data_IF_197661015027
#
_entry.id   IF_197661015027
#
_cell.length_a   1.000
_cell.length_b   1.000
_cell.length_c   1.000
_cell.angle_alpha   90.00
_cell.angle_beta   90.00
_cell.angle_gamma   90.00
#
_symmetry.space_group_name_H-M   'P 1'
#
loop_
_entity.id
_entity.type
_entity.pdbx_description
1 polymer ?
#
# COMPACT_ATOMS: atom_id res chain seq x y z
N UNK A 1 69.89 -37.60 14.37
CA UNK A 1 69.27 -38.62 15.44
C UNK A 1 68.09 -38.25 14.84
N UNK A 2 67.29 -38.57 14.61
CA UNK A 2 66.34 -39.47 15.07
C UNK A 2 65.01 -39.12 15.33
N UNK A 3 64.17 -38.88 14.57
CA UNK A 3 62.55 -39.44 14.35
C UNK A 3 61.52 -38.47 14.85
N UNK A 4 60.61 -38.43 14.64
CA UNK A 4 59.49 -39.14 13.23
C UNK A 4 58.16 -39.85 14.33
N UNK A 5 57.29 -39.40 14.18
CA UNK A 5 56.20 -39.96 14.82
C UNK A 5 54.48 -39.24 14.60
N UNK A 6 53.90 -39.31 12.90
CA UNK A 6 52.96 -40.29 12.55
C UNK A 6 52.29 -40.79 13.92
N UNK A 7 50.98 -40.62 13.73
CA UNK A 7 50.01 -40.97 12.56
C UNK A 7 48.55 -41.51 13.49
N UNK A 8 47.81 -41.83 12.46
CA UNK A 8 46.53 -42.55 12.85
C UNK A 8 45.02 -41.93 14.16
N UNK A 9 44.35 -41.29 12.96
CA UNK A 9 43.28 -41.84 12.76
C UNK A 9 42.15 -41.98 13.79
N UNK A 10 40.75 -41.84 13.90
CA UNK A 10 39.59 -42.40 13.06
C UNK A 10 38.33 -41.35 13.62
N UNK A 11 37.57 -40.80 12.61
CA UNK A 11 36.19 -41.10 12.23
C UNK A 11 35.12 -40.20 13.50
N UNK A 12 34.32 -39.75 13.27
CA UNK A 12 33.09 -39.24 12.62
C UNK A 12 32.26 -39.17 13.26
N UNK A 13 31.67 -37.70 12.89
CA UNK A 13 30.49 -37.20 13.33
C UNK A 13 29.90 -36.03 12.32
N UNK A 14 28.98 -36.18 11.24
CA UNK A 14 28.26 -35.35 11.12
C UNK A 14 27.15 -34.50 11.99
N UNK A 15 27.44 -33.12 11.43
CA UNK A 15 26.31 -31.85 11.92
C UNK A 15 27.42 -30.78 11.32
N UNK A 16 26.57 -30.58 9.81
CA UNK A 16 25.19 -29.93 9.33
C UNK A 16 24.77 -28.18 9.99
N UNK A 17 24.84 -27.21 9.10
CA UNK A 17 24.16 -26.52 8.84
C UNK A 17 24.91 -25.19 9.89
N UNK A 18 25.52 -24.46 8.55
CA UNK A 18 25.73 -23.14 9.25
C UNK A 18 26.46 -22.41 8.09
N UNK A 19 24.95 -22.71 7.05
CA UNK A 19 25.41 -21.23 6.38
C UNK A 19 24.28 -19.83 6.53
N UNK A 20 25.87 -19.26 7.55
CA UNK A 20 24.84 -17.73 7.59
C UNK A 20 24.60 -17.00 6.28
N UNK A 21 23.34 -17.57 6.19
CA UNK A 21 23.01 -16.06 4.64
C UNK A 21 23.30 -14.81 5.19
N UNK A 22 24.33 -14.28 5.03
CA UNK A 22 24.49 -13.05 4.91
C UNK A 22 23.24 -12.15 3.88
N UNK A 23 22.95 -10.94 4.22
CA UNK A 23 22.09 -10.34 3.75
C UNK A 23 21.95 -10.02 2.17
N UNK A 24 20.95 -10.53 1.62
CA UNK A 24 20.96 -10.76 -0.03
C UNK A 24 20.81 -9.21 -0.49
N UNK A 25 22.05 -8.68 -0.84
CA UNK A 25 22.04 -7.44 -1.29
C UNK A 25 21.17 -7.49 -2.44
N UNK A 26 20.09 -6.53 -3.05
CA UNK A 26 19.79 -6.93 -4.03
C UNK A 26 20.34 -6.12 -5.11
N UNK A 27 20.72 -6.71 -6.17
CA UNK A 27 21.73 -6.12 -7.21
C UNK A 27 20.77 -4.92 -7.88
N UNK A 28 21.30 -3.60 -7.60
CA UNK A 28 21.08 -2.89 -8.52
C UNK A 28 21.36 -2.71 -9.75
N UNK A 29 20.56 -3.88 -10.96
CA UNK A 29 20.40 -3.70 -12.04
C UNK A 29 20.14 -2.42 -12.07
N UNK A 30 20.49 -1.01 -12.83
CA UNK A 30 20.52 -0.05 -13.02
C UNK A 30 20.35 -0.64 -14.93
N UNK A 31 19.25 -1.33 -15.36
CA UNK A 31 18.78 -1.05 -16.55
C UNK A 31 18.31 0.35 -16.57
N UNK A 32 18.94 1.28 -17.16
CA UNK A 32 18.43 2.42 -17.85
C UNK A 32 16.90 2.07 -18.49
N UNK A 33 15.78 2.65 -18.25
CA UNK A 33 14.61 2.35 -18.87
C UNK A 33 13.92 3.79 -18.80
N UNK A 34 14.34 5.30 -20.20
CA UNK A 34 14.46 5.95 -19.69
C UNK A 34 12.51 6.82 -20.53
N UNK A 35 11.64 5.48 -20.57
CA UNK A 35 10.43 5.86 -21.01
C UNK A 35 9.57 5.11 -20.23
N UNK A 36 9.33 4.14 -19.21
CA UNK A 36 8.44 3.58 -18.48
C UNK A 36 8.17 4.40 -17.42
N UNK A 37 9.56 5.12 -16.67
CA UNK A 37 9.70 5.19 -15.54
C UNK A 37 8.39 6.65 -15.10
N UNK A 38 9.17 8.03 -15.56
CA UNK A 38 7.96 8.62 -15.49
C UNK A 38 7.24 8.85 -16.33
N UNK A 39 7.21 8.93 -17.13
CA UNK A 39 5.40 8.53 -17.87
C UNK A 39 4.83 7.63 -17.82
N UNK A 40 4.98 6.35 -17.17
CA UNK A 40 3.79 5.69 -16.40
C UNK A 40 3.52 5.89 -15.22
N UNK A 41 3.88 6.57 -14.46
CA UNK A 41 3.60 7.20 -13.02
C UNK A 41 2.76 8.67 -13.54
N UNK A 42 3.28 9.31 -14.33
CA UNK A 42 2.29 10.47 -14.38
C UNK A 42 1.12 10.14 -14.96
N UNK A 43 1.14 9.37 -15.95
CA UNK A 43 -0.29 8.55 -16.71
C UNK A 43 -1.11 8.12 -15.58
N UNK A 44 -1.01 7.26 -14.47
CA UNK A 44 -1.37 6.87 -13.31
C UNK A 44 -2.09 7.70 -12.93
N UNK A 45 -1.14 8.67 -12.28
CA UNK A 45 -1.55 9.97 -11.56
C UNK A 45 -2.18 10.41 -12.27
N UNK A 46 -1.93 10.84 -13.37
CA UNK A 46 -3.50 12.05 -14.15
C UNK A 46 -4.37 11.63 -14.01
N UNK A 47 -4.46 9.56 -14.76
CA UNK A 47 -5.79 9.09 -14.61
C UNK A 47 -6.59 8.85 -14.01
N UNK A 48 -5.98 9.09 -12.35
CA UNK A 48 -6.40 9.02 -11.43
C UNK A 48 -7.35 9.85 -10.79
N UNK A 49 -6.33 11.73 -11.11
CA UNK A 49 -7.21 12.86 -10.64
C UNK A 49 -8.55 12.74 -11.45
N UNK A 50 -8.26 12.29 -13.09
CA UNK A 50 -9.31 12.59 -14.26
C UNK A 50 -10.49 11.91 -13.71
N UNK A 51 -10.76 10.67 -13.14
CA UNK A 51 -11.69 9.64 -12.12
C UNK A 51 -11.72 10.11 -11.23
N UNK A 52 -10.88 11.36 -10.24
CA UNK A 52 -11.65 11.32 -8.74
C UNK A 52 -11.21 10.56 -8.13
N UNK A 53 -10.59 9.95 -8.24
CA UNK A 53 -9.50 8.89 -7.16
C UNK A 53 -8.61 8.93 -6.51
N UNK A 54 -7.47 10.00 -7.11
CA UNK A 54 -6.84 10.32 -6.41
C UNK A 54 -6.43 11.51 -5.38
N UNK A 55 -5.56 11.12 -4.27
CA UNK A 55 -5.54 11.84 -2.87
C UNK A 55 -5.22 13.26 -3.06
N UNK A 56 -5.14 13.92 -4.52
CA UNK A 56 -4.79 15.54 -4.21
C UNK A 56 -5.18 15.88 -3.89
N UNK A 57 -4.99 16.88 -2.76
CA UNK A 57 -5.55 17.68 -2.18
C UNK A 57 -7.15 17.67 -1.07
N UNK A 58 -7.39 16.39 -1.35
CA UNK A 58 -8.18 15.67 0.13
C UNK A 58 -7.88 14.43 0.48
N UNK A 59 -7.49 14.24 1.65
CA UNK A 59 -7.57 12.90 2.34
C UNK A 59 -8.42 11.78 1.76
N UNK A 60 -8.10 10.56 2.56
CA UNK A 60 -9.29 9.59 2.89
C UNK A 60 -10.93 10.32 3.49
N UNK A 61 -10.80 11.20 4.02
CA UNK A 61 -11.88 12.16 3.99
C UNK A 61 -12.45 12.97 3.15
N UNK A 62 -13.69 13.47 3.17
CA UNK A 62 -14.17 14.36 2.20
C UNK A 62 -14.75 15.90 2.99
N UNK A 63 -13.38 16.89 3.09
CA UNK A 63 -13.23 17.80 3.65
C UNK A 63 -14.56 19.04 3.05
N UNK A 64 -15.38 18.61 1.93
CA UNK A 64 -16.75 19.48 1.51
C UNK A 64 -17.85 19.21 2.64
N UNK A 65 -17.73 17.50 3.01
CA UNK A 65 -18.25 17.27 4.28
C UNK A 65 -18.02 18.39 5.48
N UNK A 66 -18.63 19.43 6.08
CA UNK A 66 -18.67 20.41 7.30
C UNK A 66 -18.08 19.56 8.82
N UNK A 67 -18.95 18.21 8.97
CA UNK A 67 -18.87 17.54 10.02
C UNK A 67 -17.88 16.53 10.39
N UNK A 68 -17.19 16.26 8.77
CA UNK A 68 -15.76 15.27 8.75
C UNK A 68 -14.89 16.78 8.89
N UNK A 69 -14.87 18.38 8.15
CA UNK A 69 -13.80 18.97 8.55
C UNK A 69 -13.90 19.65 9.78
N UNK A 70 -15.13 19.91 10.73
CA UNK A 70 -15.04 19.65 12.08
C UNK A 70 -14.62 18.97 13.36
N UNK A 71 -14.61 17.38 12.71
CA UNK A 71 -14.13 16.24 13.10
C UNK A 71 -12.42 16.78 13.12
N UNK A 72 -11.89 16.89 12.27
CA UNK A 72 -10.49 17.05 11.70
C UNK A 72 -9.83 18.01 12.47
N UNK A 73 -10.67 19.24 12.45
CA UNK A 73 -9.98 20.37 13.30
C UNK A 73 -9.84 19.98 14.68
N UNK A 74 -10.83 19.21 15.28
CA UNK A 74 -10.72 18.77 16.81
C UNK A 74 -9.70 17.89 17.10
N UNK A 75 -9.84 16.68 16.35
CA UNK A 75 -8.58 15.89 15.66
C UNK A 75 -7.36 16.20 15.88
N UNK A 76 -7.07 17.02 15.03
CA UNK A 76 -5.67 17.84 14.75
C UNK A 76 -5.41 19.05 16.27
N UNK A 77 -5.90 19.46 16.91
CA UNK A 77 -5.63 19.88 17.93
C UNK A 77 -5.29 19.14 19.13
N UNK A 78 -5.42 17.35 19.23
CA UNK A 78 -4.87 16.79 19.58
C UNK A 78 -3.87 15.90 19.72
N UNK A 79 -3.22 15.15 20.57
CA UNK A 79 -1.57 14.68 19.96
C UNK A 79 -2.26 12.99 19.11
N UNK A 80 -1.73 12.50 18.05
CA UNK A 80 -1.93 11.69 17.31
C UNK A 80 -2.25 10.03 18.00
N UNK A 81 -2.80 9.77 17.42
CA UNK A 81 -3.05 8.05 17.74
C UNK A 81 -2.12 7.20 17.29
N UNK A 82 -1.55 6.46 17.87
CA UNK A 82 -0.88 5.21 16.76
C UNK A 82 -1.24 3.62 18.01
N UNK A 83 -1.92 2.70 17.01
CA UNK A 83 -1.78 1.33 17.97
C UNK A 83 -0.54 0.44 17.21
N UNK A 84 -0.39 -0.34 18.19
CA UNK A 84 0.54 -0.93 17.16
C UNK A 84 0.39 -2.32 16.08
N UNK A 85 -1.07 -2.32 16.21
CA UNK A 85 -1.46 -3.07 14.73
C UNK A 85 -1.50 -2.00 13.78
N UNK A 86 -1.14 -0.70 13.69
CA UNK A 86 -1.11 -0.17 12.47
C UNK A 86 -0.01 -0.19 11.71
N UNK A 87 1.04 -1.07 12.45
CA UNK A 87 2.33 -1.25 11.73
C UNK A 87 2.46 -2.97 11.54
N UNK A 88 1.31 -3.91 11.65
CA UNK A 88 1.66 -5.15 11.52
C UNK A 88 1.94 -5.42 10.23
N UNK A 89 1.04 -4.88 9.69
CA UNK A 89 1.20 -5.22 7.74
C UNK A 89 2.31 -4.21 7.22
N UNK A 90 2.88 -3.59 8.20
CA UNK A 90 3.97 -2.88 7.40
C UNK A 90 5.09 -3.82 7.30
N UNK A 91 5.86 -4.60 7.73
CA UNK A 91 6.71 -5.49 7.36
C UNK A 91 6.60 -6.15 6.50
N UNK A 92 5.13 -7.15 6.29
CA UNK A 92 4.86 -7.93 5.40
C UNK A 92 4.85 -7.11 4.32
N UNK A 93 4.13 -6.27 4.04
CA UNK A 93 4.16 -5.59 2.65
C UNK A 93 5.93 -5.33 2.29
N UNK A 94 6.51 -4.95 3.27
CA UNK A 94 8.02 -4.76 3.24
C UNK A 94 8.32 -5.83 2.20
N UNK A 95 8.29 -6.91 3.04
CA UNK A 95 9.26 -8.57 2.74
C UNK A 95 8.17 -9.04 1.37
N UNK A 96 6.93 -9.19 0.63
CA UNK A 96 6.59 -9.07 -0.25
C UNK A 96 7.12 -8.51 -1.41
N UNK A 97 7.15 -7.68 -1.16
CA UNK A 97 7.60 -6.46 -2.12
C UNK A 97 9.27 -6.52 -2.34
N UNK A 98 9.96 -7.00 -1.74
CA UNK A 98 11.51 -7.12 -1.98
C UNK A 98 11.87 -8.18 -2.58
N UNK A 99 10.64 -9.62 -2.22
CA UNK A 99 11.05 -10.49 -2.65
C UNK A 99 10.37 -10.41 -4.23
N UNK A 100 9.20 -10.11 -4.42
CA UNK A 100 8.99 -9.78 -5.60
C UNK A 100 9.81 -9.34 -6.60
N UNK A 101 10.06 -8.04 -6.16
CA UNK A 101 11.42 -7.05 -7.19
C UNK A 101 12.14 -7.81 -7.16
N UNK A 102 12.73 -8.90 -6.60
CA UNK A 102 14.16 -9.93 -6.71
C UNK A 102 14.34 -10.59 -7.60
N UNK A 103 12.34 -11.61 -7.68
CA UNK A 103 12.25 -12.46 -8.83
C UNK A 103 12.17 -11.62 -10.26
N UNK A 104 11.26 -10.76 -10.20
CA UNK A 104 11.39 -9.90 -11.86
C UNK A 104 11.93 -9.04 -11.73
N UNK A 105 12.53 -8.19 -10.89
CA UNK A 105 13.63 -7.24 -10.92
C UNK A 105 12.72 -5.58 -11.16
N UNK A 106 12.91 -4.58 -11.98
CA UNK A 106 12.44 -3.37 -12.38
C UNK A 106 11.36 -3.60 -13.55
N UNK A 107 10.37 -2.35 -13.69
CA UNK A 107 9.19 -2.78 -14.67
C UNK A 107 8.37 -2.66 -13.85
N UNK A 108 7.97 -2.86 -12.32
CA UNK A 108 6.79 -3.78 -11.66
C UNK A 108 5.60 -2.90 -11.17
N UNK A 109 4.24 -3.42 -11.36
CA UNK A 109 2.97 -2.75 -10.93
C UNK A 109 2.85 -3.40 -9.32
N UNK A 110 2.72 -2.64 -8.49
CA UNK A 110 2.10 -2.96 -6.99
C UNK A 110 1.02 -2.46 -6.65
N UNK A 111 0.58 -3.25 -6.42
CA UNK A 111 -0.89 -2.79 -6.12
C UNK A 111 -0.95 -3.42 -4.24
N UNK A 112 -1.46 -2.37 -3.72
CA UNK A 112 -1.89 -2.41 -2.10
C UNK A 112 -2.98 -2.11 -1.82
N UNK A 113 -3.56 -3.37 -1.66
CA UNK A 113 -5.44 -2.84 -1.43
C UNK A 113 -5.08 -2.86 0.30
N UNK A 114 -5.98 -2.10 0.77
CA UNK A 114 -6.18 -2.26 2.34
C UNK A 114 -6.46 -1.15 3.17
N UNK A 115 -6.06 -1.09 4.54
CA UNK A 115 -5.94 -0.12 5.71
C UNK A 115 -5.02 0.85 4.99
N UNK A 116 -5.03 2.33 4.85
CA UNK A 116 -4.32 3.45 4.48
C UNK A 116 -2.77 3.38 5.52
N UNK A 117 -3.64 3.19 7.13
CA UNK A 117 -2.58 2.90 8.50
C UNK A 117 -1.81 1.78 7.70
N UNK A 118 -2.06 0.78 7.77
CA UNK A 118 -1.04 -0.32 7.17
C UNK A 118 -0.04 0.06 5.63
N UNK A 119 -0.61 0.67 5.28
CA UNK A 119 -0.18 0.80 3.70
C UNK A 119 1.15 1.71 3.86
N UNK A 120 0.73 3.25 4.87
CA UNK A 120 1.82 4.38 4.97
C UNK A 120 2.97 4.07 5.67
N UNK A 121 2.94 2.82 6.45
CA UNK A 121 3.84 2.07 7.39
C UNK A 121 5.10 1.60 6.47
N UNK A 122 4.57 1.44 5.72
CA UNK A 122 5.52 0.53 4.07
C UNK A 122 6.32 1.60 3.12
N UNK A 123 5.75 3.28 3.19
CA UNK A 123 6.02 3.76 2.09
C UNK A 123 7.15 4.01 2.17
N UNK A 124 7.51 4.34 2.89
CA UNK A 124 9.30 4.75 3.38
C UNK A 124 10.54 3.47 2.82
N UNK A 125 9.75 2.76 2.95
CA UNK A 125 10.52 1.54 2.45
C UNK A 125 10.66 1.20 0.75
N UNK A 126 9.50 1.29 0.22
CA UNK A 126 8.84 1.42 -0.80
C UNK A 126 9.85 2.39 -1.82
N UNK A 127 9.92 3.42 -1.17
CA UNK A 127 10.88 4.48 -1.81
C UNK A 127 12.39 4.08 -1.94
N UNK A 128 13.05 3.73 -1.10
CA UNK A 128 14.34 3.08 -0.77
C UNK A 128 14.19 2.14 -2.12
N UNK A 129 13.27 1.29 -2.66
CA UNK A 129 13.53 0.04 -3.19
C UNK A 129 12.79 0.84 -4.72
N UNK A 130 13.41 2.05 -4.53
CA UNK A 130 13.32 2.35 -6.17
C UNK A 130 11.81 2.72 -6.44
N UNK A 131 10.91 2.49 -6.03
CA UNK A 131 9.28 2.83 -6.37
C UNK A 131 8.62 3.67 -5.75
N UNK A 132 8.06 4.56 -7.09
CA UNK A 132 6.95 5.27 -6.55
C UNK A 132 5.74 5.04 -6.38
N UNK A 133 5.42 5.90 -4.98
CA UNK A 133 3.81 5.59 -4.41
C UNK A 133 2.86 6.89 -4.89
N UNK A 134 1.59 5.89 -5.51
CA UNK A 134 0.50 6.82 -6.00
C UNK A 134 -0.36 6.52 -4.55
N UNK A 135 -1.50 7.60 -4.23
CA UNK A 135 -2.71 7.14 -2.80
C UNK A 135 -3.32 7.57 -3.71
N UNK A 136 -4.62 6.44 -3.89
CA UNK A 136 -6.00 6.52 -4.11
C UNK A 136 -6.92 5.94 -3.24
N UNK A 137 -7.78 7.02 -3.19
CA UNK A 137 -8.81 6.34 -2.59
C UNK A 137 -10.49 6.41 -3.42
N UNK A 138 -10.87 4.69 -3.34
CA UNK A 138 -11.62 4.51 -4.06
C UNK A 138 -13.38 5.52 -3.83
N UNK A 139 -13.38 5.85 -2.53
CA UNK A 139 -14.49 6.47 -1.62
C UNK A 139 -14.17 7.22 -1.18
N UNK A 140 -13.99 8.96 -1.03
CA UNK A 140 -13.95 9.54 0.21
C UNK A 140 -14.84 9.46 1.26
N UNK A 141 -14.17 9.37 2.80
CA UNK A 141 -15.82 8.80 3.82
C UNK A 141 -16.58 10.21 4.00
N UNK A 142 -17.84 10.20 4.17
CA UNK A 142 -18.44 11.25 4.44
C UNK A 142 -18.94 11.05 5.83
N UNK A 143 -19.75 12.18 6.76
CA UNK A 143 -20.28 11.55 7.93
C UNK A 143 -21.13 10.15 7.80
N UNK A 144 -22.36 10.57 6.53
CA UNK A 144 -23.32 10.17 6.20
C UNK A 144 -22.68 8.68 6.03
N UNK A 145 -21.63 8.07 5.45
CA UNK A 145 -21.33 7.09 5.29
C UNK A 145 -20.82 6.19 6.98
N UNK A 146 -20.28 7.33 7.55
CA UNK A 146 -19.78 6.75 9.31
C UNK A 146 -21.76 6.37 9.73
N UNK A 147 -22.26 7.06 10.08
CA UNK A 147 -23.61 6.82 9.84
C UNK A 147 -24.19 5.25 9.32
N UNK A 148 -24.55 5.18 8.43
CA UNK A 148 -24.59 4.06 7.69
C UNK A 148 -24.13 2.68 8.26
N UNK A 149 -22.49 2.69 7.72
CA UNK A 149 -21.50 1.45 8.87
C UNK A 149 -22.22 1.61 10.11
N UNK A 150 -22.59 2.63 11.24
CA UNK A 150 -22.79 2.41 12.51
C UNK A 150 -24.50 1.98 13.04
N UNK A 151 -25.60 1.95 11.44
CA UNK A 151 -26.87 1.04 11.70
C UNK A 151 -26.40 -0.13 11.72
N UNK A 152 -25.30 -0.91 10.84
CA UNK A 152 -25.02 -2.29 10.59
C UNK A 152 -24.08 -2.58 11.99
N UNK A 153 -23.98 -2.15 12.94
CA UNK A 153 -23.53 -2.23 14.56
C UNK A 153 -24.41 -2.45 15.86
N UNK A 154 -25.89 -2.61 15.34
CA UNK A 154 -26.64 -2.19 16.30
C UNK A 154 -26.72 -1.76 17.46
N UNK A 155 -27.03 -0.21 17.77
CA UNK A 155 -26.56 0.85 18.95
C UNK A 155 -27.98 1.64 19.06
N UNK A 156 -28.86 2.25 20.11
CA UNK A 156 -29.64 2.78 20.07
C UNK A 156 -29.62 4.36 19.77
N UNK A 157 -30.65 4.86 18.87
CA UNK A 157 -30.40 6.04 18.08
C UNK A 157 -30.12 7.70 18.89
N UNK A 158 -29.90 7.42 19.65
CA UNK A 158 -29.74 8.79 20.43
C UNK A 158 -28.09 9.47 20.06
N UNK A 159 -27.12 7.76 20.33
CA UNK A 159 -25.94 8.08 20.19
C UNK A 159 -25.16 7.75 19.09
N UNK A 160 -25.46 7.93 18.00
CA UNK A 160 -25.02 7.22 16.92
C UNK A 160 -24.57 8.56 16.24
N UNK A 161 -24.99 9.63 16.39
CA UNK A 161 -23.81 11.15 16.25
C UNK A 161 -23.30 11.35 16.53
N UNK A 162 -22.87 11.14 17.74
CA UNK A 162 -21.95 11.14 18.83
C UNK A 162 -20.93 10.55 18.41
N UNK A 163 -20.74 8.96 18.57
CA UNK A 163 -20.46 8.05 17.95
C UNK A 163 -19.34 8.14 16.38
N UNK A 164 -20.74 8.49 15.78
CA UNK A 164 -20.10 8.39 14.24
C UNK A 164 -19.04 9.93 13.82
N UNK A 165 -19.24 10.92 14.92
CA UNK A 165 -18.12 11.69 15.06
C UNK A 165 -17.47 11.32 15.67
N UNK A 166 -17.14 11.24 16.95
CA UNK A 166 -16.03 10.48 17.54
C UNK A 166 -15.28 9.41 16.80
N UNK A 167 -15.60 8.16 16.48
CA UNK A 167 -14.93 7.45 14.78
C UNK A 167 -14.07 7.99 14.04
N UNK A 168 -14.73 9.46 13.58
CA UNK A 168 -14.06 10.23 12.22
C UNK A 168 -13.04 10.74 13.10
N UNK A 169 -13.08 11.32 14.30
CA UNK A 169 -12.34 11.99 14.96
C UNK A 169 -10.94 10.93 15.45
N UNK A 170 -11.25 9.77 15.89
CA UNK A 170 -10.19 8.72 16.11
C UNK A 170 -9.30 8.32 14.41
N UNK A 171 -10.18 8.21 13.82
CA UNK A 171 -9.44 7.20 12.15
C UNK A 171 -8.66 8.78 12.06
N UNK A 172 -8.79 10.17 12.34
CA UNK A 172 -8.11 11.11 11.54
C UNK A 172 -6.65 11.64 12.39
N UNK A 173 -7.00 11.24 13.79
CA UNK A 173 -5.75 11.12 15.06
C UNK A 173 -4.85 9.77 14.59
N UNK A 174 -5.50 8.81 14.09
CA UNK A 174 -4.43 7.77 13.79
C UNK A 174 -3.89 8.15 12.52
N UNK A 175 -4.24 8.71 11.46
CA UNK A 175 -3.81 9.61 10.37
C UNK A 175 -2.99 10.14 10.81
N UNK A 176 -2.86 10.76 11.23
CA UNK A 176 -2.29 12.04 11.67
C UNK A 176 -0.90 11.59 12.35
N UNK A 177 -1.40 10.87 13.60
CA UNK A 177 -0.43 9.93 14.27
C UNK A 177 0.53 8.74 13.46
N UNK A 178 -0.25 8.09 12.78
CA UNK A 178 1.20 7.82 11.50
C UNK A 178 1.57 8.13 10.96
N UNK A 179 1.48 9.36 9.84
CA UNK A 179 1.84 9.89 9.08
C UNK A 179 3.10 10.94 10.10
N UNK A 180 2.90 11.14 10.85
CA UNK A 180 3.66 12.05 12.04
C UNK A 180 5.28 10.63 12.31
N UNK A 181 4.72 10.12 12.57
CA UNK A 181 5.32 8.64 12.90
C UNK A 181 6.64 8.40 11.73
N UNK A 182 6.06 8.12 10.69
CA UNK A 182 6.63 8.03 9.38
C UNK A 182 7.31 9.70 8.69
N UNK A 183 7.32 10.06 10.10
CA UNK A 183 8.02 11.63 9.75
C UNK A 183 7.47 12.70 8.61
N UNK A 184 6.51 12.58 8.23
CA UNK A 184 5.54 13.80 7.43
C UNK A 184 4.68 14.62 8.28
N UNK A 185 5.12 14.84 9.43
CA UNK A 185 4.28 15.59 10.56
C UNK A 185 3.00 15.22 10.44
N UNK A 186 1.70 15.53 9.33
CA UNK A 186 0.91 14.89 9.37
C UNK A 186 0.22 14.46 8.08
N UNK A 187 -1.19 14.63 8.02
CA UNK A 187 -1.67 13.29 7.11
C UNK A 187 -1.90 14.73 5.99
N UNK A 188 -1.65 15.68 5.89
CA UNK A 188 -1.99 16.95 4.83
C UNK A 188 -0.06 16.45 4.14
N UNK A 189 1.21 16.88 5.29
CA UNK A 189 2.38 16.50 4.76
C UNK A 189 2.65 15.28 3.95
N UNK A 190 2.04 14.15 4.61
CA UNK A 190 2.12 12.71 3.64
C UNK A 190 1.44 13.16 2.44
N UNK A 191 0.37 13.55 2.58
CA UNK A 191 -0.36 13.53 0.75
C UNK A 191 0.43 14.73 -0.16
N UNK A 192 0.82 15.91 0.08
CA UNK A 192 2.08 16.93 0.12
C UNK A 192 2.81 15.69 -0.58
N UNK A 193 4.15 15.44 0.04
CA UNK A 193 5.14 14.60 -0.38
C UNK A 193 5.11 13.49 -1.03
N UNK A 194 4.07 12.74 -1.16
CA UNK A 194 3.53 11.87 -2.10
C UNK A 194 3.22 12.33 -3.37
N UNK A 195 2.32 13.58 -3.43
CA UNK A 195 2.15 14.18 -4.75
C UNK A 195 3.02 14.79 -5.31
N UNK A 196 3.95 15.66 -4.43
CA UNK A 196 4.88 16.40 -5.03
C UNK A 196 6.55 15.65 -5.58
N UNK A 197 6.38 14.29 -5.31
CA UNK A 197 7.45 13.47 -5.57
C UNK A 197 7.00 12.66 -7.17
N UNK A 198 7.51 13.59 -7.74
CA UNK A 198 7.54 12.80 -9.49
C UNK A 198 8.56 12.14 -9.75
N UNK A 199 8.88 11.30 -9.15
CA UNK A 199 10.42 9.79 -9.07
C UNK A 199 10.26 9.51 -10.25
N UNK A 200 11.61 9.70 -10.86
CA UNK A 200 12.04 8.69 -12.20
C UNK A 200 12.09 7.37 -10.87
N UNK A 201 11.35 6.67 -10.59
CA UNK A 201 11.12 5.51 -10.33
C UNK A 201 10.63 4.30 -10.98
N UNK A 202 11.83 3.55 -10.46
CA UNK A 202 11.93 2.10 -11.25
C UNK A 202 10.54 1.05 -11.54
N UNK A 203 10.05 1.08 -10.44
CA UNK A 203 8.78 0.49 -10.32
C UNK A 203 7.34 1.88 -9.81
N UNK A 204 6.22 1.19 -9.66
CA UNK A 204 5.28 1.95 -9.27
C UNK A 204 4.20 1.38 -7.88
N UNK A 205 4.09 2.04 -6.96
CA UNK A 205 3.02 1.02 -6.19
C UNK A 205 2.01 2.09 -6.33
N UNK A 206 0.48 1.78 -5.78
CA UNK A 206 -0.61 2.21 -5.50
C UNK A 206 -1.11 1.58 -4.77
N UNK A 207 -0.96 2.48 -3.70
CA UNK A 207 -2.21 2.00 -2.20
C UNK A 207 -3.67 2.41 -2.59
N UNK A 208 -4.65 1.20 -3.06
CA UNK A 208 -5.97 1.44 -2.33
C UNK A 208 -6.40 1.59 -1.36
N UNK A 209 -6.38 2.81 -0.74
CA UNK A 209 -6.74 2.91 0.30
C UNK A 209 -7.76 3.37 1.28
N UNK A 210 -8.23 2.63 2.50
CA UNK A 210 -9.63 2.93 2.86
C UNK A 210 -9.43 2.68 4.55
N UNK A 211 -10.34 3.18 5.69
CA UNK A 211 -9.80 3.67 7.00
C UNK A 211 -10.58 2.70 7.69
N UNK A 212 -10.48 1.37 7.69
CA UNK A 212 -11.34 0.03 8.28
C UNK A 212 -12.91 -0.21 8.06
N UNK A 213 -12.98 0.88 7.05
CA UNK A 213 -14.88 0.98 6.65
C UNK A 213 -14.65 0.24 5.87
N UNK A 214 -14.43 -0.75 5.51
CA UNK A 214 -14.41 -1.85 4.46
C UNK A 214 -15.64 -1.94 3.69
N UNK A 215 -16.74 -1.92 4.50
CA UNK A 215 -18.30 -1.77 4.09
C UNK A 215 -19.07 -1.33 3.18
N UNK A 216 -18.30 0.09 3.78
CA UNK A 216 -18.29 1.62 2.31
C UNK A 216 -17.80 0.97 1.03
N UNK A 217 -17.12 0.07 0.68
CA UNK A 217 -16.03 -0.12 -0.62
C UNK A 217 -16.56 -0.87 -1.45
N UNK A 218 -17.71 -0.64 -2.06
CA UNK A 218 -18.52 -2.06 -3.01
C UNK A 218 -18.10 -1.97 -4.01
N UNK A 219 -18.31 -3.01 -5.16
CA UNK A 219 -17.90 -2.92 -6.59
C UNK A 219 -18.05 -1.77 -7.64
N UNK A 220 -18.93 -1.25 -7.11
CA UNK A 220 -19.02 0.31 -8.29
C UNK A 220 -17.53 1.49 -8.06
N UNK A 221 -17.35 1.14 -6.76
CA UNK A 221 -15.95 2.20 -7.02
C UNK A 221 -14.43 1.73 -7.25
N UNK A 222 -14.55 -0.11 -7.49
CA UNK A 222 -13.47 -0.47 -7.52
C UNK A 222 -13.35 -0.91 -9.27
N UNK A 223 -14.12 -0.58 -10.13
CA UNK A 223 -14.39 -0.82 -11.52
C UNK A 223 -13.93 0.63 -12.34
N UNK A 224 -13.67 1.55 -11.39
CA UNK A 224 -13.04 2.39 -12.63
C UNK A 224 -11.15 2.44 -12.26
N UNK A 225 -11.02 2.20 -10.71
CA UNK A 225 -9.53 1.40 -10.16
C UNK A 225 -9.28 0.77 -11.41
N UNK A 226 -9.88 -0.67 -11.63
CA UNK A 226 -9.46 -1.19 -12.33
C UNK A 226 -9.44 -1.30 -14.31
N UNK A 227 -10.20 -0.06 -14.63
CA UNK A 227 -10.18 0.49 -15.88
C UNK A 227 -9.13 1.33 -16.03
N UNK A 228 -8.48 2.10 -14.93
CA UNK A 228 -6.95 2.87 -15.04
C UNK A 228 -6.48 1.80 -15.40
N UNK A 229 -6.15 1.32 -14.19
CA UNK A 229 -4.96 -0.33 -14.34
C UNK A 229 -5.20 -0.81 -16.22
N UNK A 230 -6.29 -1.46 -16.43
CA UNK A 230 -6.36 -1.93 -17.71
C UNK A 230 -6.04 -1.39 -18.39
N UNK A 231 -6.14 0.38 -18.76
CA UNK A 231 -5.60 0.99 -20.17
C UNK A 231 -3.90 1.14 -19.71
N UNK A 232 -3.47 1.05 -18.37
CA UNK A 232 -1.92 1.18 -17.72
C UNK A 232 -1.13 -0.04 -18.41
N UNK A 233 -1.35 -1.23 -18.73
CA UNK A 233 -1.25 -2.52 -18.72
C UNK A 233 -0.92 -2.70 -20.33
N UNK A 234 -2.18 -1.79 -21.53
CA UNK A 234 -1.95 -1.88 -22.79
C UNK A 234 -0.74 -0.48 -23.39
N UNK A 235 -0.71 0.17 -22.24
CA UNK A 235 0.18 1.22 -23.11
C UNK A 235 1.67 1.33 -22.50
N UNK A 236 1.98 0.72 -21.27
CA UNK A 236 3.50 0.29 -20.46
C UNK A 236 3.82 -0.95 -20.43
N UNK A 237 3.25 -2.22 -20.44
CA UNK A 237 3.46 -3.21 -20.20
C UNK A 237 4.60 -3.45 -19.31
N UNK A 238 3.89 -3.72 -17.78
CA UNK A 238 4.82 -3.99 -17.11
C UNK A 238 5.58 -5.34 -17.22
N UNK A 239 6.34 -5.63 -16.69
CA UNK A 239 6.90 -6.78 -16.63
C UNK A 239 6.65 -8.10 -15.58
N UNK A 240 5.73 -6.93 -14.46
CA UNK A 240 5.26 -7.89 -13.59
C UNK A 240 4.49 -7.10 -12.58
N UNK A 241 3.10 -7.93 -12.11
CA UNK A 241 2.32 -7.60 -11.00
C UNK A 241 2.26 -7.98 -9.82
N UNK A 242 2.54 -7.36 -8.74
CA UNK A 242 2.37 -7.48 -7.26
C UNK A 242 1.29 -6.96 -6.31
N UNK A 243 0.07 -7.92 -6.65
CA UNK A 243 -1.33 -7.82 -5.74
C UNK A 243 -1.17 -7.78 -4.53
N UNK A 244 -1.18 -6.96 -3.55
CA UNK A 244 -0.72 -7.13 -2.09
C UNK A 244 -2.29 -6.76 -1.55
N UNK A 245 -3.08 -7.95 -0.78
CA UNK A 245 -4.28 -7.42 -0.06
C UNK A 245 -4.28 -7.70 1.14
N UNK A 246 -4.91 -6.78 2.10
CA UNK A 246 -5.69 -7.23 3.73
C UNK A 246 -6.71 -7.82 3.12
N UNK A 247 -6.63 -8.95 3.97
CA UNK A 247 -8.20 -9.60 4.07
C UNK A 247 -9.18 -8.90 4.38
N UNK A 248 -9.48 -8.42 3.75
CA UNK A 248 -10.83 -7.02 4.08
C UNK A 248 -12.11 -7.08 2.86
N UNK A 249 -11.85 -7.56 1.54
CA UNK A 249 -12.86 -7.73 0.71
C UNK A 249 -12.84 -9.45 0.45
N UNK A 250 -14.14 -9.53 0.67
CA UNK A 250 -15.18 -10.58 0.10
C UNK A 250 -16.22 -10.40 -0.63
N UNK A 251 -16.00 -9.88 -1.94
CA UNK A 251 -17.12 -9.73 -3.12
C UNK A 251 -15.87 -10.01 -4.37
N UNK A 252 -16.67 -10.76 -5.44
CA UNK A 252 -16.01 -11.25 -6.65
C UNK A 252 -16.45 -9.83 -7.50
N UNK A 253 -15.50 -8.80 -7.51
CA UNK A 253 -15.24 -7.87 -8.43
C UNK A 253 -14.84 -8.07 -9.87
N UNK A 254 -15.73 -8.43 -10.46
CA UNK A 254 -15.49 -8.35 -12.12
C UNK A 254 -14.65 -7.73 -13.11
N UNK A 255 -14.08 -6.33 -12.14
CA UNK A 255 -12.91 -5.22 -13.30
C UNK A 255 -11.85 -5.99 -12.64
N UNK A 256 -11.88 -6.83 -11.39
CA UNK A 256 -10.27 -6.93 -10.93
C UNK A 256 -10.17 -8.34 -11.62
N UNK A 257 -11.34 -9.41 -11.66
CA UNK A 257 -10.99 -10.28 -12.60
C UNK A 257 -10.75 -9.87 -13.84
N UNK A 258 -11.31 -9.23 -14.66
CA UNK A 258 -10.82 -8.81 -16.37
C UNK A 258 -9.38 -8.07 -16.15
N UNK A 259 -9.18 -7.56 -15.19
CA UNK A 259 -7.49 -6.85 -14.95
C UNK A 259 -6.82 -7.86 -15.18
N UNK A 260 -6.92 -9.06 -14.24
CA UNK A 260 -5.75 -10.10 -13.97
C UNK A 260 -5.44 -10.98 -15.25
N UNK A 261 -6.81 -11.42 -16.29
CA UNK A 261 -7.28 -11.89 -17.36
C UNK A 261 -6.64 -11.56 -18.31
N UNK A 262 -6.61 -10.08 -17.99
CA UNK A 262 -5.84 -9.37 -19.42
C UNK A 262 -4.56 -9.07 -19.44
N UNK A 263 -4.09 -8.96 -18.16
CA UNK A 263 -2.69 -9.14 -17.68
C UNK A 263 -1.68 -10.49 -18.12
N UNK A 264 -2.10 -11.30 -17.90
CA UNK A 264 -2.14 -13.02 -18.52
C UNK A 264 -2.15 -13.01 -19.62
N UNK A 265 -2.91 -12.38 -20.48
CA UNK A 265 -2.98 -12.12 -22.14
C UNK A 265 -1.68 -11.62 -22.37
N UNK A 266 -1.60 -10.61 -21.55
CA UNK A 266 -0.33 -9.73 -22.28
C UNK A 266 0.97 -10.58 -21.73
N UNK A 267 0.94 -11.90 -21.33
CA UNK A 267 2.22 -11.97 -20.56
C UNK A 267 3.05 -12.11 -19.63
N UNK A 268 2.14 -11.02 -18.36
CA UNK A 268 2.75 -9.95 -17.84
C UNK A 268 2.70 -11.23 -16.65
N UNK A 269 3.90 -11.17 -15.72
CA UNK A 269 3.73 -12.30 -14.25
C UNK A 269 3.12 -11.55 -13.71
N UNK A 270 2.38 -12.36 -12.96
CA UNK A 270 1.13 -11.72 -11.79
C UNK A 270 1.27 -12.84 -10.58
N UNK A 271 1.30 -11.97 -9.46
CA UNK A 271 1.53 -12.30 -7.91
C UNK A 271 0.28 -11.96 -7.24
N UNK A 272 -0.30 -12.95 -6.12
CA UNK A 272 -1.11 -12.31 -5.70
C UNK A 272 -1.01 -12.67 -3.76
N UNK A 273 -0.09 -12.01 -2.88
CA UNK A 273 -0.10 -12.37 -1.33
C UNK A 273 -1.38 -11.44 -0.54
N UNK A 274 -1.61 -12.05 0.42
CA UNK A 274 -2.55 -11.39 1.44
C UNK A 274 -1.06 -10.89 2.53
N UNK A 275 -1.32 -10.00 2.90
CA UNK A 275 -0.70 -9.31 4.27
C UNK A 275 -2.12 -9.12 5.19
#
# INVERSE_FOLDING_TARGET
MVEGTKAVSRRLFLGLAGVVLAGCAVPQARVETPGFEAGAYNYLTDEFIIRGLHNLGSPLFDFNDREVREAYERASAQRGLIYDKDFDGAGKIEFEVERHLYLHGNKTLILLSGAAFHIYGAVRTLEKLNTGYISITPRKIKFGDVLESNKIFKYPAESELGKAREMLEIQMRRANGISAEMGYGNLFGFVEKVSSDKKEAGNIAVGIEETGLHNLYTSEYTGRVYSAFGDFLERFHPRSILFLRENMFFYEDKGREDFFKKAKKLGISVEISGF
#
